data_IF_333357722795
#
_entry.id   IF_333357722795
#
_cell.length_a   1.000
_cell.length_b   1.000
_cell.length_c   1.000
_cell.angle_alpha   90.00
_cell.angle_beta   90.00
_cell.angle_gamma   90.00
#
_symmetry.space_group_name_H-M   'P 1'
#
loop_
_entity.id
_entity.type
_entity.pdbx_description
1 polymer ?
#
# COMPACT_ATOMS: atom_id res chain seq x y z
N UNK A 1 -21.30 -10.02 5.33
CA UNK A 1 -21.10 -8.96 4.82
C UNK A 1 -20.00 -8.04 5.06
N UNK A 2 -19.41 -7.31 4.40
CA UNK A 2 -18.29 -6.54 5.52
C UNK A 2 -18.50 -5.72 5.59
N UNK A 3 -18.89 -4.43 6.47
CA UNK A 3 -19.33 -3.50 7.43
C UNK A 3 -18.73 -1.69 7.27
N UNK A 4 -17.13 -2.60 7.42
CA UNK A 4 -15.70 -1.14 7.54
C UNK A 4 -15.63 -0.86 6.18
N UNK A 5 -15.76 -1.75 5.43
CA UNK A 5 -15.00 -2.18 3.73
C UNK A 5 -15.79 -2.21 2.81
N UNK A 6 -15.32 -2.47 1.66
CA UNK A 6 -16.11 -3.24 0.36
C UNK A 6 -15.24 -3.29 -0.69
N UNK A 7 -15.28 -4.14 -1.36
CA UNK A 7 -14.31 -4.75 -2.38
C UNK A 7 -15.12 -4.63 -3.72
N UNK A 8 -14.16 -4.71 -4.44
CA UNK A 8 -14.71 -4.62 -5.99
C UNK A 8 -13.67 -5.07 -7.13
N UNK A 9 -14.02 -6.34 -7.85
CA UNK A 9 -12.90 -6.92 -8.78
C UNK A 9 -13.13 -6.37 -10.44
N UNK A 10 -12.10 -5.90 -10.44
CA UNK A 10 -11.95 -5.69 -12.23
C UNK A 10 -10.90 -6.48 -13.00
N UNK A 11 -11.11 -7.58 -13.36
CA UNK A 11 -9.96 -8.58 -13.81
C UNK A 11 -9.37 -8.96 -12.98
N UNK A 12 -7.97 -8.41 -12.65
CA UNK A 12 -7.00 -8.88 -11.99
C UNK A 12 -6.51 -7.96 -11.10
N UNK A 13 -7.63 -6.91 -10.90
CA UNK A 13 -7.27 -6.05 -9.52
C UNK A 13 -8.83 -6.28 -8.56
N UNK A 14 -7.97 -6.00 -7.48
CA UNK A 14 -8.94 -5.80 -6.56
C UNK A 14 -9.07 -4.00 -5.56
N UNK A 15 -10.18 -3.56 -6.01
CA UNK A 15 -10.34 -2.18 -5.37
C UNK A 15 -10.97 -2.49 -3.85
N UNK A 16 -10.21 -2.47 -2.36
CA UNK A 16 -10.55 -1.98 -1.50
C UNK A 16 -10.91 -0.79 -0.55
N UNK A 17 -12.23 -0.56 -0.30
CA UNK A 17 -12.58 0.46 -0.43
C UNK A 17 -13.11 0.87 1.13
N UNK A 18 -12.19 1.62 1.85
CA UNK A 18 -12.92 1.69 3.51
C UNK A 18 -13.83 2.70 3.87
N UNK A 19 -15.30 2.41 4.80
CA UNK A 19 -15.95 2.57 4.55
C UNK A 19 -16.15 2.66 5.76
N UNK A 20 -16.11 4.06 6.24
CA UNK A 20 -16.05 4.75 7.27
C UNK A 20 -16.53 6.17 7.39
N UNK A 21 -16.97 6.96 5.82
CA UNK A 21 -16.83 8.51 5.95
C UNK A 21 -17.55 9.14 7.04
N UNK A 22 -18.00 9.03 7.85
CA UNK A 22 -18.70 9.65 9.19
C UNK A 22 -17.62 9.39 10.14
N UNK A 23 -16.66 8.92 9.99
CA UNK A 23 -15.57 9.01 10.91
C UNK A 23 -14.30 9.11 10.19
N UNK A 24 -14.43 9.67 9.28
CA UNK A 24 -13.27 10.39 8.36
C UNK A 24 -12.22 8.79 7.95
N UNK A 25 -13.16 7.54 7.83
CA UNK A 25 -12.62 6.44 7.46
C UNK A 25 -11.60 6.01 8.58
N UNK A 26 -11.59 6.28 9.60
CA UNK A 26 -11.13 5.93 10.82
C UNK A 26 -11.01 4.77 11.10
N UNK A 27 -10.11 3.60 11.49
CA UNK A 27 -9.84 1.97 11.68
C UNK A 27 -9.98 2.23 13.60
N UNK A 28 -10.99 1.09 13.52
CA UNK A 28 -10.85 0.67 14.78
C UNK A 28 -10.87 -0.67 15.34
N UNK A 29 -10.62 -1.50 16.43
CA UNK A 29 -10.85 -3.23 16.23
C UNK A 29 -11.44 -3.89 15.44
N UNK A 30 -12.42 -3.92 15.00
CA UNK A 30 -13.42 -4.81 14.04
C UNK A 30 -13.09 -4.82 12.79
N UNK A 31 -12.51 -3.68 12.45
CA UNK A 31 -12.08 -2.63 11.06
C UNK A 31 -11.14 -3.53 10.88
N UNK A 32 -9.86 -3.35 11.43
CA UNK A 32 -8.23 -4.06 11.52
C UNK A 32 -8.80 -5.57 10.77
N UNK A 33 -9.57 -6.19 11.66
CA UNK A 33 -9.50 -7.68 11.78
C UNK A 33 -10.63 -7.79 10.18
N UNK A 34 -11.70 -7.16 10.09
CA UNK A 34 -12.17 -7.47 8.48
C UNK A 34 -11.33 -7.50 7.68
N UNK A 35 -10.18 -6.11 7.36
CA UNK A 35 -9.29 -6.02 6.78
C UNK A 35 -8.25 -6.68 6.32
N UNK A 36 -7.93 -7.12 7.29
CA UNK A 36 -7.06 -8.42 7.61
C UNK A 36 -7.62 -9.79 6.67
N UNK A 37 -8.65 -10.20 6.61
CA UNK A 37 -9.31 -11.21 6.12
C UNK A 37 -9.37 -11.11 4.41
N UNK A 38 -9.77 -9.73 3.92
CA UNK A 38 -9.68 -9.38 2.60
C UNK A 38 -8.88 -9.35 2.23
N UNK A 39 -7.11 -8.93 2.72
CA UNK A 39 -6.04 -8.70 2.12
C UNK A 39 -5.42 -10.49 2.15
N UNK A 40 -6.16 -11.38 3.39
CA UNK A 40 -5.75 -13.29 3.14
C UNK A 40 -6.35 -13.47 1.80
N UNK A 41 -7.58 -13.13 1.83
CA UNK A 41 -8.48 -13.54 0.68
C UNK A 41 -7.95 -13.52 -0.85
N UNK A 42 -7.22 -11.99 -0.63
CA UNK A 42 -6.18 -11.24 -2.06
C UNK A 42 -5.09 -12.07 -2.28
N UNK A 43 -4.28 -12.34 -1.02
CA UNK A 43 -3.30 -12.84 -1.39
C UNK A 43 -3.86 -13.93 -1.92
N UNK A 44 -4.43 -15.04 -1.05
CA UNK A 44 -4.67 -16.12 -1.45
C UNK A 44 -5.13 -16.61 -3.06
N UNK A 45 -5.82 -15.45 -3.66
CA UNK A 45 -6.45 -16.03 -5.19
C UNK A 45 -5.79 -15.56 -6.02
N UNK A 46 -4.86 -16.70 -7.07
CA UNK A 46 -4.27 -16.65 -7.99
C UNK A 46 -4.55 -16.03 -9.28
N UNK A 47 -5.98 -15.52 -9.13
CA UNK A 47 -6.52 -14.16 -10.42
C UNK A 47 -6.59 -12.88 -10.19
N UNK A 48 -6.00 -12.80 -9.10
CA UNK A 48 -5.66 -11.47 -8.60
C UNK A 48 -4.56 -11.12 -8.33
N UNK A 49 -4.04 -10.30 -9.18
CA UNK A 49 -2.31 -9.48 -9.23
C UNK A 49 -2.07 -8.23 -8.61
N UNK A 50 -3.20 -7.14 -8.46
CA UNK A 50 -2.76 -5.83 -8.03
C UNK A 50 -4.07 -5.77 -7.01
N UNK A 51 -3.59 -5.32 -5.91
CA UNK A 51 -4.81 -4.17 -4.93
C UNK A 51 -4.44 -2.66 -5.03
N UNK A 52 -5.83 -2.53 -4.98
CA UNK A 52 -5.87 -0.83 -4.71
C UNK A 52 -6.73 -0.43 -3.55
N UNK A 53 -6.12 0.21 -2.53
CA UNK A 53 -6.36 0.40 -1.25
C UNK A 53 -7.19 1.95 -1.57
N UNK A 54 -8.65 1.81 -1.31
CA UNK A 54 -8.86 4.08 -0.94
C UNK A 54 -9.54 3.94 0.36
N UNK A 55 -10.19 5.05 0.25
CA UNK A 55 -11.64 5.43 1.20
C UNK A 55 -12.97 6.07 0.60
N UNK A 56 -13.88 5.90 0.93
CA UNK A 56 -15.00 5.83 0.36
C UNK A 56 -14.92 7.38 1.05
N UNK A 57 -15.63 8.89 -0.23
CA UNK A 57 -16.07 10.09 -0.13
C UNK A 57 -14.87 10.39 -0.96
N UNK A 58 -14.50 11.86 -0.67
CA UNK A 58 -13.56 13.04 -1.33
C UNK A 58 -13.32 13.44 0.01
N UNK A 59 -13.12 13.51 1.30
CA UNK A 59 -12.81 14.16 2.28
C UNK A 59 -11.29 13.58 2.68
N UNK A 60 -11.34 11.77 2.88
CA UNK A 60 -10.32 11.18 3.66
C UNK A 60 -10.30 10.12 2.95
N UNK A 61 -9.18 9.58 2.99
CA UNK A 61 -8.43 8.27 2.99
C UNK A 61 -8.80 7.81 4.32
N UNK A 62 -8.00 8.15 4.96
CA UNK A 62 -8.08 7.64 6.37
C UNK A 62 -7.57 8.24 7.57
N UNK A 63 -8.34 8.88 8.44
CA UNK A 63 -7.88 9.97 9.51
C UNK A 63 -7.12 8.69 10.40
N UNK A 64 -6.64 7.53 10.26
CA UNK A 64 -6.10 6.50 10.94
C UNK A 64 -6.87 5.93 12.28
N UNK A 65 -6.43 6.08 13.47
CA UNK A 65 -7.23 5.30 14.46
C UNK A 65 -8.16 5.82 14.83
N UNK A 66 -9.32 5.42 15.27
CA UNK A 66 -10.20 5.58 15.90
C UNK A 66 -10.33 5.98 17.66
N UNK A 67 -9.93 7.50 17.60
CA UNK A 67 -9.05 8.01 19.27
C UNK A 67 -10.51 7.65 20.11
N UNK A 68 -11.77 7.85 19.78
CA UNK A 68 -13.38 8.20 20.20
C UNK A 68 -14.08 6.93 20.22
N UNK A 69 -13.24 5.80 19.54
CA UNK A 69 -14.50 4.21 19.41
C UNK A 69 -13.01 3.87 20.86
N UNK A 70 -11.77 4.17 21.24
CA UNK A 70 -10.64 3.96 22.01
C UNK A 70 -11.43 4.30 23.57
N UNK A 71 -11.90 5.97 23.30
CA UNK A 71 -11.93 7.13 24.58
C UNK A 71 -13.63 6.32 25.09
N UNK A 72 -14.39 5.84 24.49
CA UNK A 72 -14.96 5.03 24.66
C UNK A 72 -15.01 3.81 25.33
N UNK A 73 -14.46 3.43 25.57
CA UNK A 73 -13.89 1.98 26.23
C UNK A 73 -13.55 0.51 24.92
N UNK A 74 -13.62 1.26 23.43
CA UNK A 74 -13.36 0.29 22.94
C UNK A 74 -11.70 -0.59 22.98
N UNK A 75 -11.76 -1.73 22.08
CA UNK A 75 -10.27 -2.46 22.60
C UNK A 75 -9.39 -1.67 21.77
N UNK A 76 -8.09 -2.32 21.77
CA UNK A 76 -6.65 -1.63 20.86
C UNK A 76 -6.68 -3.00 20.21
N UNK A 77 -7.49 -4.27 20.33
CA UNK A 77 -6.87 -5.08 19.14
C UNK A 77 -6.57 -5.22 17.63
N UNK A 78 -5.58 -6.00 17.16
CA UNK A 78 -5.46 -5.74 15.95
C UNK A 78 -4.83 -6.89 15.81
N UNK A 79 -4.98 -7.98 14.33
CA UNK A 79 -4.46 -8.81 13.62
C UNK A 79 -2.70 -8.95 13.99
N UNK A 80 -2.30 -9.58 13.11
CA UNK A 80 -0.74 -10.15 13.82
C UNK A 80 -0.37 -9.12 12.28
N UNK A 81 -0.73 -9.09 10.94
CA UNK A 81 -0.75 -8.27 10.25
C UNK A 81 -0.99 -6.61 10.19
N UNK A 82 -0.80 -5.98 11.45
CA UNK A 82 -0.61 -5.30 12.40
C UNK A 82 -2.40 -4.03 12.04
N UNK A 83 -1.91 -2.89 11.75
CA UNK A 83 -3.19 -1.49 11.77
C UNK A 83 -3.34 -1.90 9.98
N UNK A 84 -4.76 -1.74 10.01
CA UNK A 84 -5.89 -2.09 9.04
C UNK A 84 -5.00 -3.29 8.20
N UNK A 85 -4.66 -4.92 9.25
CA UNK A 85 -4.41 -5.60 8.54
C UNK A 85 -3.29 -5.75 7.43
N UNK A 86 -2.26 -4.68 7.05
CA UNK A 86 -1.46 -4.58 6.21
C UNK A 86 -0.05 -4.08 6.94
N UNK A 87 0.10 -3.10 7.95
CA UNK A 87 0.65 -2.83 8.23
C UNK A 87 2.67 -3.49 8.88
N UNK A 88 1.92 -4.54 9.51
CA UNK A 88 2.79 -5.62 9.63
C UNK A 88 2.61 -7.34 9.05
N UNK A 89 2.15 -7.08 7.70
CA UNK A 89 2.14 -7.86 6.95
C UNK A 89 3.28 -8.15 5.57
N UNK A 90 4.55 -9.02 6.32
CA UNK A 90 6.09 -8.27 5.93
C UNK A 90 6.13 -10.01 5.11
N UNK A 91 5.10 -10.68 4.44
CA UNK A 91 5.65 -11.55 3.32
C UNK A 91 4.34 -11.23 2.47
N UNK A 92 3.32 -10.30 2.33
CA UNK A 92 3.02 -9.73 1.13
C UNK A 92 3.80 -10.12 -0.25
N UNK A 93 3.24 -10.50 -1.29
CA UNK A 93 4.00 -10.96 -2.63
C UNK A 93 3.46 -9.71 -3.22
N UNK A 94 2.37 -9.26 -3.72
CA UNK A 94 1.51 -8.44 -4.48
C UNK A 94 1.56 -7.43 -4.46
N UNK A 95 1.15 -6.53 -5.54
CA UNK A 95 1.81 -5.14 -5.35
C UNK A 95 0.18 -3.98 -4.43
N UNK A 96 0.52 -3.04 -3.99
CA UNK A 96 -0.67 -2.43 -3.18
C UNK A 96 0.17 -1.06 -3.69
N UNK A 97 -1.84 -0.38 -4.10
CA UNK A 97 -1.08 0.90 -4.46
C UNK A 97 -2.45 1.24 -3.40
N UNK A 98 -1.85 2.71 -2.90
CA UNK A 98 -2.83 3.49 -1.61
C UNK A 98 -3.51 5.05 -2.98
N UNK A 99 -4.72 4.58 -3.23
CA UNK A 99 -5.06 5.43 -3.79
C UNK A 99 -5.91 6.96 -2.94
N UNK A 100 -4.89 7.87 -2.41
CA UNK A 100 -4.79 8.82 -1.35
C UNK A 100 -5.94 9.59 -2.11
N UNK A 101 -7.30 9.55 -2.13
CA UNK A 101 -8.16 11.06 -2.42
C UNK A 101 -8.64 11.83 -1.54
N UNK A 102 -7.98 12.10 -0.06
CA UNK A 102 -8.14 13.24 0.78
C UNK A 102 -7.12 13.12 1.72
N UNK A 103 -7.74 13.06 3.18
CA UNK A 103 -6.70 13.20 4.43
C UNK A 103 -6.26 11.73 4.61
N UNK A 104 -4.93 11.48 4.75
CA UNK A 104 -4.39 10.21 5.10
C UNK A 104 -3.57 10.64 6.68
N UNK A 105 -4.23 10.51 7.32
CA UNK A 105 -3.51 10.92 9.18
C UNK A 105 -3.05 10.14 9.55
N UNK A 106 -1.63 9.98 10.95
CA UNK A 106 -1.74 8.93 11.10
C UNK A 106 -1.56 7.49 11.01
N UNK A 107 -2.17 6.71 11.51
CA UNK A 107 -2.33 5.03 11.03
C UNK A 107 -2.97 5.11 9.38
N UNK A 108 -3.55 6.62 9.00
CA UNK A 108 -4.18 6.26 7.66
C UNK A 108 -3.03 6.53 7.04
N UNK A 109 -2.24 7.84 7.09
CA UNK A 109 -0.78 7.93 6.25
C UNK A 109 0.75 6.40 6.63
N UNK A 110 -0.02 5.88 7.55
CA UNK A 110 0.94 4.39 7.53
C UNK A 110 0.51 3.42 6.71
N UNK A 111 -0.87 3.24 6.80
CA UNK A 111 -1.45 2.35 5.45
C UNK A 111 -0.96 2.60 4.22
N UNK A 112 -1.05 4.06 4.13
CA UNK A 112 -0.31 4.70 2.78
C UNK A 112 0.91 4.18 2.46
N UNK A 113 1.88 4.61 3.65
CA UNK A 113 3.61 3.85 3.12
C UNK A 113 3.21 2.12 3.67
N UNK A 114 2.37 1.69 3.79
CA UNK A 114 2.20 -0.09 4.00
C UNK A 114 2.28 -0.09 2.55
N UNK A 115 1.73 0.59 1.46
CA UNK A 115 1.65 -0.03 0.26
C UNK A 115 2.49 0.41 -0.92
N UNK A 116 2.98 0.08 -1.84
CA UNK A 116 4.06 0.04 -2.23
C UNK A 116 4.35 1.43 -3.83
N UNK A 117 3.16 1.90 -3.76
CA UNK A 117 2.52 3.25 -4.56
C UNK A 117 1.74 4.05 -3.84
N UNK A 118 1.46 5.10 -4.28
CA UNK A 118 1.32 6.52 -3.62
C UNK A 118 0.65 7.17 -5.12
N UNK A 119 -0.77 7.00 -4.99
CA UNK A 119 -1.27 7.58 -5.95
C UNK A 119 -2.24 8.87 -5.37
N UNK A 120 -1.74 10.17 -5.32
CA UNK A 120 -2.54 11.45 -4.49
C UNK A 120 -2.82 12.30 -5.35
N UNK A 121 -4.26 12.62 -4.80
CA UNK A 121 -4.96 13.85 -5.14
C UNK A 121 -4.54 14.99 -4.64
N UNK A 122 -4.65 15.82 -5.58
CA UNK A 122 -4.07 17.31 -5.44
C UNK A 122 -4.09 17.78 -3.96
N UNK A 123 -5.73 17.97 -3.59
CA UNK A 123 -6.55 18.31 -1.97
C UNK A 123 -5.61 17.20 -1.28
N UNK A 124 -5.21 16.08 -1.44
CA UNK A 124 -5.05 15.02 -0.31
C UNK A 124 -3.47 15.57 0.27
N UNK A 125 -3.66 14.98 2.25
CA UNK A 125 -2.65 15.99 2.95
C UNK A 125 -2.26 14.69 3.92
N UNK A 126 -1.10 14.79 4.10
CA UNK A 126 -0.37 13.67 5.16
C UNK A 126 0.02 14.54 6.24
N UNK A 127 -0.03 12.89 7.47
CA UNK A 127 0.66 13.74 8.66
C UNK A 127 1.18 12.47 9.43
N UNK A 128 1.63 12.85 10.11
CA UNK A 128 2.07 11.85 11.22
C UNK A 128 1.69 12.61 13.28
N UNK A 129 0.43 13.00 12.90
CA UNK A 129 0.02 13.55 14.15
C UNK A 129 0.32 13.09 15.63
N UNK A 130 1.08 11.84 15.58
CA UNK A 130 0.93 10.93 16.41
C UNK A 130 1.08 12.25 18.37
N UNK A 131 2.52 12.93 17.77
CA UNK A 131 2.95 13.37 19.19
C UNK A 131 2.44 14.60 19.70
N UNK A 132 1.45 15.09 19.14
CA UNK A 132 0.47 16.43 19.36
C UNK A 132 -0.14 15.67 20.07
N UNK A 133 -0.92 14.33 20.55
CA UNK A 133 -1.04 13.71 21.39
C UNK A 133 -1.35 12.75 21.85
N UNK A 134 0.03 12.54 22.49
CA UNK A 134 0.99 11.98 23.57
C UNK A 134 1.05 10.54 22.90
N UNK A 135 0.95 10.43 21.45
CA UNK A 135 1.56 8.81 20.78
C UNK A 135 2.70 8.99 19.95
N UNK A 136 3.00 7.99 19.26
CA UNK A 136 3.83 7.67 18.23
C UNK A 136 3.38 6.84 17.30
N UNK A 137 3.43 7.13 15.82
CA UNK A 137 3.62 6.30 14.49
C UNK A 137 4.01 5.37 14.69
N UNK A 138 3.26 3.67 15.72
CA UNK A 138 3.88 2.45 15.57
C UNK A 138 3.83 1.83 14.83
N UNK A 139 2.84 2.33 14.09
CA UNK A 139 1.81 0.96 12.96
C UNK A 139 3.25 1.07 11.41
N UNK A 140 4.55 1.66 11.27
CA UNK A 140 5.47 1.70 10.73
C UNK A 140 5.54 3.02 10.31
N UNK A 141 5.08 4.20 10.57
CA UNK A 141 5.52 5.64 9.95
C UNK A 141 6.90 5.97 10.16
N UNK A 142 7.66 5.74 11.60
CA UNK A 142 8.71 5.81 12.48
C UNK A 142 9.48 4.73 11.30
N UNK A 143 9.00 4.03 11.19
CA UNK A 143 10.32 2.91 9.96
C UNK A 143 10.39 3.49 8.15
N UNK A 144 9.15 3.77 7.80
CA UNK A 144 9.09 3.69 6.81
C UNK A 144 9.26 5.16 5.81
N UNK A 145 8.86 5.73 6.63
CA UNK A 145 9.09 7.49 6.33
C UNK A 145 10.45 7.43 5.85
N UNK A 146 11.47 7.04 7.27
CA UNK A 146 12.46 8.11 6.61
C UNK A 146 13.64 6.55 5.90
N UNK A 147 12.55 5.52 5.56
CA UNK A 147 13.62 5.41 4.44
C UNK A 147 13.11 5.28 3.14
N UNK A 148 11.81 5.92 2.89
CA UNK A 148 10.71 6.55 1.88
C UNK A 148 11.61 7.53 1.22
N UNK A 149 12.04 9.01 2.06
CA UNK A 149 12.51 10.23 1.99
C UNK A 149 13.78 10.35 2.64
N UNK A 150 14.64 11.42 2.45
CA UNK A 150 15.62 12.22 3.01
C UNK A 150 15.08 12.18 4.39
N UNK A 151 16.35 11.86 5.26
CA UNK A 151 16.36 11.54 6.83
C UNK A 151 15.63 12.82 7.90
N UNK A 152 16.29 13.65 7.28
CA UNK A 152 15.84 15.21 7.77
C UNK A 152 14.36 16.07 7.41
N UNK A 153 14.38 15.65 6.16
CA UNK A 153 12.71 15.56 5.87
C UNK A 153 11.70 15.25 6.43
N UNK A 154 11.91 13.32 6.76
CA UNK A 154 11.47 12.60 7.68
C UNK A 154 11.16 12.91 9.08
N UNK A 155 12.43 13.71 10.06
CA UNK A 155 12.57 14.30 10.78
C UNK A 155 11.57 14.92 11.55
N UNK A 156 11.27 15.84 10.74
CA UNK A 156 10.78 17.07 10.59
C UNK A 156 9.00 17.19 10.33
N UNK A 157 8.81 15.83 9.90
CA UNK A 157 7.35 15.86 9.94
C UNK A 157 7.46 15.06 10.77
N UNK A 158 7.90 14.02 11.41
CA UNK A 158 7.26 13.19 12.51
C UNK A 158 7.20 14.08 13.85
N UNK A 159 8.76 14.56 14.13
CA UNK A 159 9.12 15.22 15.68
C UNK A 159 8.15 16.79 15.41
N UNK A 160 7.09 17.17 14.26
CA UNK A 160 6.28 18.67 14.51
C UNK A 160 4.45 17.60 14.50
N UNK A 161 4.69 16.70 13.75
CA UNK A 161 3.37 16.32 13.15
C UNK A 161 2.60 17.05 12.51
N UNK A 162 3.34 18.09 11.22
CA UNK A 162 2.97 18.37 10.62
C UNK A 162 2.15 18.23 9.47
N UNK A 163 0.94 18.98 8.75
CA UNK A 163 0.49 18.75 8.02
C UNK A 163 1.47 18.75 6.39
N UNK A 164 1.70 17.65 5.24
CA UNK A 164 2.39 17.96 4.27
C UNK A 164 1.38 17.67 3.01
N UNK A 165 1.21 18.88 2.23
CA UNK A 165 0.10 18.94 1.30
C UNK A 165 0.76 17.40 -0.23
N UNK A 166 -0.03 17.09 -0.99
CA UNK A 166 0.24 16.19 -1.94
C UNK A 166 1.28 16.59 -2.63
N UNK A 167 1.26 17.85 -3.38
CA UNK A 167 2.27 18.40 -4.32
C UNK A 167 3.95 18.33 -3.75
N UNK A 168 3.96 18.61 -2.24
CA UNK A 168 5.43 18.55 -1.67
C UNK A 168 5.53 16.91 -1.23
N UNK A 169 4.83 16.05 -1.03
CA UNK A 169 4.68 14.63 -0.74
C UNK A 169 5.56 14.13 -1.92
N UNK A 170 5.22 14.47 -3.22
CA UNK A 170 5.45 14.41 -4.57
C UNK A 170 6.92 15.21 -4.61
N UNK A 171 7.53 15.90 -4.31
CA UNK A 171 8.80 17.00 -4.14
C UNK A 171 9.75 15.92 -3.38
N UNK A 172 8.90 15.59 -2.25
CA UNK A 172 10.03 14.86 -1.48
C UNK A 172 10.40 13.57 -1.93
N UNK A 173 8.99 12.84 -2.64
CA UNK A 173 9.30 11.42 -2.90
C UNK A 173 8.90 10.27 -2.47
N UNK A 174 7.49 10.51 -1.57
CA UNK A 174 6.96 9.22 -0.96
C UNK A 174 5.58 9.37 -2.01
N UNK A 175 4.94 10.30 -2.24
CA UNK A 175 4.03 9.78 -3.74
C UNK A 175 4.61 10.08 -5.09
N UNK A 176 3.76 9.19 -5.32
CA UNK A 176 4.12 8.99 -6.61
C UNK A 176 3.91 9.35 -8.02
N UNK A 177 2.66 9.64 -8.07
CA UNK A 177 1.97 10.44 -8.84
C UNK A 177 1.15 11.22 -7.99
N UNK A 178 1.01 12.50 -8.61
CA UNK A 178 -0.11 13.73 -8.48
C UNK A 178 -1.39 13.90 -9.70
N UNK A 179 -2.53 13.94 -9.22
CA UNK A 179 -3.91 13.88 -10.01
C UNK A 179 -4.92 14.62 -9.10
N UNK A 180 -5.36 15.09 -10.49
CA UNK A 180 -6.38 16.19 -9.99
C UNK A 180 -7.44 15.32 -8.88
N UNK A 181 -8.43 16.62 -7.91
CA UNK A 181 -9.01 16.52 -6.89
C UNK A 181 -10.04 15.07 -7.55
N UNK A 182 -10.72 14.52 -7.07
CA UNK A 182 -11.95 13.41 -7.56
C UNK A 182 -10.66 11.78 -8.00
N UNK A 183 -9.51 12.27 -8.64
CA UNK A 183 -9.23 11.04 -9.49
C UNK A 183 -8.71 10.37 -8.96
N UNK A 184 -8.03 10.24 -7.73
CA UNK A 184 -7.34 9.30 -6.91
C UNK A 184 -7.48 7.62 -7.56
N UNK A 185 -8.59 7.40 -7.12
CA UNK A 185 -8.92 5.77 -7.62
C UNK A 185 -8.68 5.92 -9.25
N UNK A 186 -9.42 6.63 -9.91
CA UNK A 186 -9.42 6.81 -11.33
C UNK A 186 -7.51 6.66 -11.94
N UNK A 187 -6.72 7.35 -11.50
CA UNK A 187 -5.19 7.29 -11.49
C UNK A 187 -4.64 6.46 -10.87
N UNK A 188 -5.26 5.78 -9.90
CA UNK A 188 -4.43 3.97 -9.30
C UNK A 188 -5.02 2.80 -10.03
N UNK A 189 -6.34 3.05 -10.72
CA UNK A 189 -6.80 2.07 -11.91
C UNK A 189 -6.28 1.98 -13.22
N UNK A 190 -5.39 3.60 -13.22
CA UNK A 190 -4.56 3.69 -14.91
C UNK A 190 -2.94 2.86 -14.22
N UNK A 191 -2.41 3.55 -13.54
CA UNK A 191 -1.16 2.19 -12.51
C UNK A 191 -1.67 1.29 -12.52
N UNK A 192 -2.17 0.40 -12.15
CA UNK A 192 -2.71 -0.54 -11.97
C UNK A 192 -2.35 -1.44 -13.55
N UNK A 193 -3.37 -1.09 -14.14
CA UNK A 193 -3.56 -1.53 -15.86
C UNK A 193 -1.95 -1.37 -16.26
N UNK A 194 -0.94 -0.81 -16.24
CA UNK A 194 -0.17 -0.48 -16.66
C UNK A 194 0.90 -2.22 -15.35
N UNK A 195 1.16 -2.23 -14.56
CA UNK A 195 1.28 -2.93 -13.90
C UNK A 195 0.64 -4.78 -14.47
N UNK A 196 -0.41 -4.94 -14.76
CA UNK A 196 -1.16 -5.75 -15.54
C UNK A 196 -0.51 -6.07 -16.96
N UNK A 197 -0.47 -5.55 -17.46
CA UNK A 197 0.82 -5.58 -18.89
C UNK A 197 1.66 -6.22 -18.63
N UNK A 198 2.71 -6.65 -17.16
CA UNK A 198 3.22 -7.01 -17.14
C UNK A 198 3.85 -8.42 -16.20
N UNK A 199 4.24 -9.54 -16.19
CA UNK A 199 4.37 -10.92 -15.72
C UNK A 199 3.88 -10.28 -14.15
N UNK A 200 3.11 -11.17 -13.61
CA UNK A 200 3.03 -11.15 -11.91
C UNK A 200 3.66 -11.99 -11.39
N UNK A 201 3.93 -12.76 -11.59
CA UNK A 201 5.57 -13.41 -11.42
C UNK A 201 6.46 -12.78 -11.46
N UNK A 202 6.80 -12.09 -12.31
CA UNK A 202 8.05 -11.06 -12.15
C UNK A 202 7.93 -9.76 -11.48
N UNK A 203 6.73 -9.57 -11.51
CA UNK A 203 6.29 -8.31 -10.46
C UNK A 203 6.54 -8.91 -9.21
N UNK A 204 6.05 -10.20 -8.64
CA UNK A 204 6.02 -10.62 -7.46
C UNK A 204 7.46 -11.20 -7.07
N UNK A 205 8.62 -10.99 -7.72
CA UNK A 205 10.20 -11.25 -7.54
C UNK A 205 10.73 -10.44 -7.43
N UNK A 206 10.59 -9.61 -8.04
CA UNK A 206 11.15 -7.82 -8.28
C UNK A 206 10.60 -7.22 -6.67
N UNK A 207 9.50 -7.73 -6.21
CA UNK A 207 9.19 -6.58 -4.99
C UNK A 207 9.39 -7.48 -4.12
N UNK A 208 10.24 -8.62 -4.21
CA UNK A 208 10.50 -10.02 -3.08
C UNK A 208 12.46 -8.96 -3.18
N UNK A 209 12.91 -9.23 -4.37
CA UNK A 209 13.74 -9.10 -3.93
C UNK A 209 14.54 -7.64 -4.03
N UNK A 210 13.48 -6.53 -4.53
CA UNK A 210 13.91 -5.17 -3.50
C UNK A 210 13.75 -4.98 -1.92
N UNK A 211 12.90 -5.84 -1.13
CA UNK A 211 12.70 -5.29 -0.08
C UNK A 211 13.59 -6.05 0.82
N UNK A 212 13.73 -7.74 0.31
CA UNK A 212 14.93 -8.30 0.95
C UNK A 212 16.24 -7.69 0.67
N UNK A 213 16.75 -7.34 -0.66
CA UNK A 213 18.09 -6.83 -0.87
C UNK A 213 18.27 -5.09 -0.35
N UNK A 214 17.17 -4.76 0.42
CA UNK A 214 17.50 -3.54 0.78
C UNK A 214 17.41 -3.66 2.69
N UNK A 215 17.69 -5.36 3.30
CA UNK A 215 18.06 -5.32 4.11
C UNK A 215 19.57 -6.00 4.64
N UNK A 216 19.90 -5.83 3.57
CA UNK A 216 21.72 -6.52 3.37
C UNK A 216 22.32 -5.19 3.61
N UNK A 217 23.65 -5.10 4.22
CA UNK A 217 24.03 -3.68 4.05
C UNK A 217 25.03 -3.36 2.73
N UNK A 218 24.95 -4.18 1.35
CA UNK A 218 25.70 -3.90 0.84
C UNK A 218 24.94 -4.24 -0.34
N UNK A 219 25.13 -3.66 -1.65
CA UNK A 219 24.51 -4.10 -2.91
C UNK A 219 25.61 -5.27 -3.33
N UNK A 220 26.34 -5.80 -3.20
CA UNK A 220 27.41 -6.76 -3.43
C UNK A 220 26.68 -8.08 -2.80
N UNK A 221 26.40 -7.96 -1.31
CA UNK A 221 25.60 -8.87 -0.58
C UNK A 221 23.88 -9.65 -0.99
N UNK A 222 23.67 -7.93 -1.33
CA UNK A 222 21.80 -7.96 -2.07
C UNK A 222 22.07 -8.72 -3.40
N UNK A 223 23.03 -8.74 -4.17
CA UNK A 223 23.36 -9.74 -5.48
C UNK A 223 23.62 -11.16 -5.24
N UNK A 224 24.46 -11.13 -4.15
CA UNK A 224 25.11 -12.44 -3.96
C UNK A 224 23.96 -13.59 -3.26
N UNK A 225 22.82 -12.69 -2.59
CA UNK A 225 22.06 -13.56 -1.89
C UNK A 225 21.12 -14.32 -2.83
N UNK A 226 20.16 -15.74 -2.02
CA UNK A 226 19.30 -16.27 -2.53
C UNK A 226 17.99 -15.63 -2.63
N UNK A 227 17.09 -15.53 -3.22
CA UNK A 227 15.67 -15.41 -3.12
C UNK A 227 15.14 -16.60 -4.06
N UNK A 228 14.33 -17.05 -3.13
CA UNK A 228 13.54 -18.70 -3.68
C UNK A 228 12.45 -17.80 -4.82
N UNK A 229 11.64 -16.73 -4.75
CA UNK A 229 11.17 -15.45 -6.28
C UNK A 229 11.67 -15.92 -7.45
N UNK A 230 13.14 -16.18 -7.07
CA UNK A 230 13.86 -16.10 -8.42
C UNK A 230 13.75 -17.45 -9.20
N UNK A 231 13.79 -18.30 -8.31
CA UNK A 231 13.47 -19.61 -8.52
C UNK A 231 12.61 -20.03 -9.30
N UNK A 232 11.49 -19.32 -8.50
CA UNK A 232 10.08 -19.28 -8.77
C UNK A 232 10.03 -18.77 -10.39
N UNK A 233 10.80 -17.53 -10.46
CA UNK A 233 10.62 -17.27 -11.63
C UNK A 233 10.66 -17.85 -13.10
N UNK A 234 12.13 -18.19 -12.48
CA UNK A 234 13.00 -19.33 -13.56
C UNK A 234 12.56 -20.42 -13.86
N UNK A 235 11.52 -20.47 -13.40
CA UNK A 235 10.43 -22.10 -13.76
C UNK A 235 9.19 -21.67 -14.32
N UNK A 236 9.06 -20.43 -14.09
CA UNK A 236 7.44 -20.23 -14.79
C UNK A 236 7.05 -20.14 -16.37
N UNK A 237 5.44 -20.01 -16.50
CA UNK A 237 5.14 -20.21 -17.56
C UNK A 237 5.64 -18.78 -18.35
N UNK A 238 5.48 -17.77 -17.57
CA UNK A 238 5.55 -16.52 -18.05
C UNK A 238 6.99 -16.48 -18.39
N UNK A 239 8.01 -16.69 -17.59
CA UNK A 239 9.26 -16.93 -18.17
C UNK A 239 9.67 -17.12 -20.02
N UNK A 240 8.64 -18.02 -20.09
CA UNK A 240 8.84 -18.64 -21.16
C UNK A 240 8.31 -17.60 -22.33
N UNK A 241 6.81 -17.70 -21.97
CA UNK A 241 5.65 -16.64 -22.42
C UNK A 241 6.26 -14.98 -23.21
N UNK A 242 6.89 -14.39 -22.32
CA UNK A 242 7.33 -13.32 -22.33
C UNK A 242 8.43 -13.05 -23.59
N UNK A 243 9.71 -13.86 -23.60
CA UNK A 243 10.15 -13.38 -24.97
C UNK A 243 9.74 -13.89 -26.13
N UNK A 244 8.79 -15.21 -26.10
CA UNK A 244 8.08 -15.60 -27.59
C UNK A 244 7.01 -14.57 -27.49
N UNK A 245 6.48 -13.90 -26.98
CA UNK A 245 5.15 -12.55 -27.69
C UNK A 245 6.36 -11.84 -27.68
N UNK A 246 7.21 -11.40 -27.67
CA UNK A 246 8.21 -10.30 -28.24
C UNK A 246 8.71 -10.65 -29.09
N UNK A 247 9.15 -11.91 -29.61
CA UNK A 247 9.85 -12.69 -30.88
C UNK A 247 8.83 -12.53 -31.82
N UNK A 248 7.56 -12.83 -31.34
CA UNK A 248 6.37 -13.30 -32.72
C UNK A 248 5.66 -11.21 -32.38
N UNK A 249 6.19 -10.64 -31.88
CA UNK A 249 5.64 -9.18 -32.00
C UNK A 249 3.75 -9.38 -31.74
N UNK A 250 3.65 -10.01 -30.62
CA UNK A 250 2.21 -9.66 -29.89
C UNK A 250 2.60 -9.63 -28.41
N UNK A 251 1.07 -9.07 -27.88
CA UNK A 251 0.66 -9.39 -26.91
C UNK A 251 1.20 -10.66 -25.86
N UNK A 252 2.03 -10.39 -24.71
CA UNK A 252 2.27 -11.29 -24.32
C UNK A 252 0.64 -12.02 -23.33
N UNK A 253 0.66 -13.34 -23.29
CA UNK A 253 -0.79 -14.19 -22.20
C UNK A 253 -0.09 -14.63 -21.05
N UNK A 254 0.15 -13.46 -20.43
CA UNK A 254 0.24 -13.81 -18.47
C UNK A 254 -0.18 -15.08 -17.98
N UNK A 255 0.44 -15.69 -17.14
CA UNK A 255 -0.42 -17.08 -16.80
C UNK A 255 -0.05 -16.90 -15.41
N UNK A 256 1.00 -16.17 -15.17
CA UNK A 256 0.98 -15.95 -13.42
C UNK A 256 1.88 -17.04 -12.48
N UNK A 257 2.14 -18.29 -13.31
CA UNK A 257 2.69 -19.11 -12.75
C UNK A 257 3.84 -20.02 -13.58
#
# INVERSE_FOLDING_TARGET
MSEFSYTERDGHVLTVTLNRPERMNALHSPAHFELDKVFDDFEADPDLWVCILTGTGDRAFSAGNDLKFQAEGGTRDKPKSGFGGITERFDRTKPMIAAVNGVAMGGGFELALACDVIIAAENARFALPEPRVGLAALAGGLHRLPRAIPEKKAMGMILTGRHVPAAEGLEIGFVTELVAEGEALSGAKRFAAEIEKCSPVSIRTSLDVVRRGLEHASVEEAMLAEYESVNVLRNSEDMIEGPKAFAEKRDPNWKGR
#
